data_IF_327391402129
#
_entry.id   IF_327391402129
#
_cell.length_a   1.000
_cell.length_b   1.000
_cell.length_c   1.000
_cell.angle_alpha   90.00
_cell.angle_beta   90.00
_cell.angle_gamma   90.00
#
_symmetry.space_group_name_H-M   'P 1'
#
loop_
_entity.id
_entity.type
_entity.pdbx_description
1 polymer ?
#
# COMPACT_ATOMS: atom_id res chain seq x y z
N UNK A 1 15.53 23.21 -1.62
CA UNK A 1 15.26 22.06 -0.10
C UNK A 1 15.73 21.62 0.33
N UNK A 2 17.15 21.74 0.87
CA UNK A 2 17.64 20.04 1.00
C UNK A 2 16.66 19.39 2.66
N UNK A 3 15.93 18.67 2.61
CA UNK A 3 15.17 17.71 3.42
C UNK A 3 16.34 16.94 3.90
N UNK A 4 16.29 17.33 5.36
CA UNK A 4 17.15 16.16 6.12
C UNK A 4 16.65 14.92 6.00
N UNK A 5 17.08 13.88 5.83
CA UNK A 5 16.95 12.78 5.97
C UNK A 5 16.39 12.25 7.23
N UNK A 6 14.62 12.23 7.24
CA UNK A 6 14.37 12.23 8.56
C UNK A 6 13.91 10.39 8.52
N UNK A 7 14.39 10.00 9.85
CA UNK A 7 14.60 8.49 10.06
C UNK A 7 13.07 8.57 10.40
N UNK A 8 12.27 7.43 9.58
CA UNK A 8 11.19 7.09 9.61
C UNK A 8 10.49 6.88 11.20
N UNK A 9 11.64 6.21 11.70
CA UNK A 9 11.54 6.24 13.67
C UNK A 9 10.92 7.19 14.23
N UNK A 10 11.48 8.41 13.68
CA UNK A 10 11.19 9.72 14.53
C UNK A 10 10.26 10.27 13.98
N UNK A 11 9.04 9.40 13.60
CA UNK A 11 7.85 9.64 12.57
C UNK A 11 7.08 9.52 13.58
N UNK A 12 5.59 10.03 13.65
CA UNK A 12 4.47 9.86 14.17
C UNK A 12 3.78 8.58 13.07
N UNK A 13 2.98 7.56 13.46
CA UNK A 13 2.08 6.62 12.77
C UNK A 13 1.36 7.21 11.90
N UNK A 14 0.46 8.40 11.99
CA UNK A 14 -0.01 8.92 11.54
C UNK A 14 0.55 9.63 10.40
N UNK A 15 1.58 10.41 10.67
CA UNK A 15 2.10 10.67 9.64
C UNK A 15 2.89 9.59 8.44
N UNK A 16 3.38 8.55 9.09
CA UNK A 16 3.48 7.55 8.18
C UNK A 16 2.32 7.19 7.20
N UNK A 17 1.24 7.19 8.31
CA UNK A 17 0.10 6.81 7.00
C UNK A 17 -0.19 7.44 5.69
N UNK A 18 -0.04 8.86 6.29
CA UNK A 18 -0.16 10.36 5.33
C UNK A 18 0.65 9.87 4.18
N UNK A 19 2.36 9.95 4.55
CA UNK A 19 3.48 9.69 3.58
C UNK A 19 3.17 8.36 2.91
N UNK A 20 2.66 7.23 3.16
CA UNK A 20 2.18 6.16 2.21
C UNK A 20 1.08 6.41 1.49
N UNK A 21 0.17 7.32 1.48
CA UNK A 21 -1.12 7.68 0.96
C UNK A 21 -0.73 8.53 -0.37
N UNK A 22 0.07 9.33 0.14
CA UNK A 22 0.99 10.34 -0.79
C UNK A 22 2.11 9.46 -1.83
N UNK A 23 2.53 8.81 -1.46
CA UNK A 23 3.15 7.74 -2.55
C UNK A 23 2.94 6.89 -2.85
N UNK A 24 1.35 6.73 -2.99
CA UNK A 24 0.31 5.99 -3.53
C UNK A 24 0.36 6.50 -4.86
N UNK A 25 -0.39 7.87 -4.63
CA UNK A 25 -0.93 8.62 -5.45
C UNK A 25 0.04 9.38 -5.96
N UNK A 26 1.87 9.06 -6.14
CA UNK A 26 2.59 9.52 -6.53
C UNK A 26 2.90 8.60 -7.56
N UNK A 27 2.87 7.29 -7.07
CA UNK A 27 3.06 5.64 -8.04
C UNK A 27 1.38 5.44 -9.11
N UNK A 28 0.71 6.30 -8.27
CA UNK A 28 -0.42 6.05 -9.78
C UNK A 28 -0.08 7.25 -10.39
N UNK A 29 0.58 8.67 -10.40
CA UNK A 29 0.69 9.60 -11.81
C UNK A 29 1.99 8.88 -12.77
N UNK A 30 2.96 8.15 -11.72
CA UNK A 30 4.19 8.12 -12.62
C UNK A 30 3.64 6.75 -13.31
N UNK A 31 2.68 5.85 -12.94
CA UNK A 31 2.26 4.52 -13.96
C UNK A 31 1.29 5.35 -15.38
N UNK A 32 0.50 6.20 -14.52
CA UNK A 32 -0.44 7.17 -15.82
C UNK A 32 0.77 7.79 -16.75
N UNK A 33 2.07 8.21 -16.11
CA UNK A 33 2.44 9.02 -16.99
C UNK A 33 4.48 8.45 -17.72
N UNK A 34 3.69 6.75 -17.69
CA UNK A 34 4.89 5.80 -18.10
C UNK A 34 6.21 5.83 -17.32
N UNK A 35 6.45 6.29 -16.14
CA UNK A 35 7.43 6.84 -15.27
C UNK A 35 7.72 5.52 -14.86
N UNK A 36 8.69 4.64 -15.11
CA UNK A 36 9.08 3.19 -14.45
C UNK A 36 9.62 3.62 -13.29
N UNK A 37 10.87 4.00 -13.71
CA UNK A 37 11.86 4.35 -13.00
C UNK A 37 11.48 4.80 -11.67
N UNK A 38 10.75 6.01 -11.87
CA UNK A 38 9.88 6.52 -11.04
C UNK A 38 9.29 5.90 -9.67
N UNK A 39 8.18 5.26 -10.69
CA UNK A 39 7.21 4.30 -9.65
C UNK A 39 8.19 3.51 -8.80
N UNK A 40 8.94 2.49 -9.50
CA UNK A 40 9.79 1.93 -8.87
C UNK A 40 10.85 2.16 -7.60
N UNK A 41 11.50 3.38 -7.59
CA UNK A 41 11.58 4.17 -6.61
C UNK A 41 11.00 4.10 -5.53
N UNK A 42 9.79 4.91 -5.65
CA UNK A 42 8.48 5.11 -5.22
C UNK A 42 7.52 3.86 -3.67
N UNK A 43 7.90 2.48 -4.60
CA UNK A 43 7.38 1.95 -4.22
C UNK A 43 8.23 0.77 -3.15
N UNK A 44 9.93 1.24 -2.92
CA UNK A 44 10.82 0.95 -2.22
C UNK A 44 10.54 2.20 -1.38
N UNK A 45 10.18 2.97 -1.41
CA UNK A 45 10.04 4.42 -0.57
C UNK A 45 8.70 3.57 0.61
N UNK A 46 7.60 3.15 -0.34
CA UNK A 46 6.17 2.39 0.42
C UNK A 46 6.58 1.22 1.48
N UNK A 47 7.32 0.44 0.99
CA UNK A 47 8.14 -1.06 1.39
C UNK A 47 8.93 -0.18 2.48
N UNK A 48 9.46 0.91 2.64
CA UNK A 48 9.95 1.21 4.31
C UNK A 48 9.30 1.75 5.37
N UNK A 49 8.43 2.11 4.25
CA UNK A 49 6.91 3.03 5.40
C UNK A 49 6.23 1.94 5.86
N UNK A 50 6.33 1.14 5.24
CA UNK A 50 4.99 -0.17 5.85
C UNK A 50 6.09 -0.97 7.11
N UNK A 51 7.61 -1.39 6.41
CA UNK A 51 8.27 -1.82 7.38
C UNK A 51 8.26 -1.19 8.96
N UNK A 52 8.66 0.03 8.62
CA UNK A 52 8.79 0.93 10.17
C UNK A 52 7.12 0.66 10.35
N UNK A 53 6.20 0.82 9.76
CA UNK A 53 4.72 0.51 10.79
C UNK A 53 4.97 -1.18 11.15
N UNK A 54 5.55 -1.63 10.34
CA UNK A 54 5.63 -3.52 11.10
C UNK A 54 6.56 -3.36 12.04
N UNK A 55 7.26 -2.67 12.24
CA UNK A 55 8.24 -2.94 13.35
C UNK A 55 7.66 -2.39 15.13
N UNK A 56 6.97 -1.26 14.71
CA UNK A 56 6.47 -1.14 15.92
C UNK A 56 5.15 -1.82 16.74
N UNK A 57 5.44 -1.71 18.35
CA UNK A 57 4.61 -2.96 18.95
C UNK A 57 3.17 -2.81 18.57
N UNK A 58 2.83 -4.27 18.12
CA UNK A 58 1.71 -4.01 18.13
C UNK A 58 1.16 -3.95 16.63
N UNK A 59 2.34 -4.33 15.67
CA UNK A 59 2.47 -3.82 14.33
C UNK A 59 1.21 -2.36 13.69
N UNK A 60 1.85 -1.62 13.15
CA UNK A 60 0.94 -0.06 12.96
C UNK A 60 0.41 -0.52 11.76
N UNK A 61 0.47 -1.33 10.77
CA UNK A 61 0.46 -1.37 9.70
C UNK A 61 -1.42 -1.78 9.40
N UNK A 62 -1.92 -2.14 10.68
CA UNK A 62 -3.01 -2.01 10.75
C UNK A 62 -3.69 -0.25 10.80
N UNK A 63 -2.83 0.38 10.84
CA UNK A 63 -3.68 1.94 10.68
C UNK A 63 -3.67 2.57 9.24
N UNK A 64 -3.08 1.34 8.02
CA UNK A 64 -3.52 2.12 7.14
C UNK A 64 -5.13 1.42 6.30
N UNK A 65 -5.76 0.45 7.51
CA UNK A 65 -7.22 0.21 6.92
C UNK A 65 -7.60 1.56 6.80
N UNK A 66 -7.46 2.83 7.40
CA UNK A 66 -7.93 4.06 7.14
C UNK A 66 -7.89 4.54 5.74
N UNK A 67 -7.08 4.13 4.87
CA UNK A 67 -6.92 4.53 3.59
C UNK A 67 -7.62 3.60 2.56
N UNK A 68 -8.42 2.82 2.89
CA UNK A 68 -9.39 1.99 1.86
C UNK A 68 -10.65 2.65 1.25
N UNK A 69 -10.80 3.96 1.85
CA UNK A 69 -12.25 5.40 1.19
C UNK A 69 -11.20 6.31 0.90
N UNK A 70 -9.74 5.98 0.41
CA UNK A 70 -8.72 7.25 0.59
C UNK A 70 -9.52 7.55 -1.39
N UNK A 71 -9.72 8.46 -1.58
CA UNK A 71 -10.08 8.92 -3.18
C UNK A 71 -8.69 8.57 -4.36
N UNK A 72 -8.33 7.58 -4.23
CA UNK A 72 -7.23 7.35 -5.36
C UNK A 72 -6.94 5.84 -5.02
N UNK A 73 -7.53 4.89 -6.34
CA UNK A 73 -7.54 3.43 -6.42
C UNK A 73 -6.09 2.39 -5.77
N UNK A 74 -5.33 3.05 -6.56
CA UNK A 74 -3.51 2.93 -5.91
C UNK A 74 -3.57 2.95 -4.68
N UNK A 75 -3.72 3.85 -4.02
CA UNK A 75 -3.49 4.06 -2.63
C UNK A 75 -4.63 2.92 -1.87
N UNK A 76 -5.62 2.90 -2.43
CA UNK A 76 -6.75 1.63 -1.53
C UNK A 76 -5.73 -0.06 -2.23
N UNK A 77 -5.30 -0.01 -3.50
CA UNK A 77 -4.81 -1.30 -3.39
C UNK A 77 -3.73 -1.76 -2.52
N UNK A 78 -2.72 -0.63 -2.34
CA UNK A 78 -1.49 -0.55 -1.62
C UNK A 78 -1.73 -0.72 0.09
N UNK A 79 -2.84 -0.40 0.23
CA UNK A 79 -2.94 -0.30 1.58
C UNK A 79 -3.62 -1.37 1.90
N UNK A 80 -4.84 -2.20 1.30
CA UNK A 80 -4.75 -3.46 1.32
C UNK A 80 -3.91 -4.76 0.95
N UNK A 81 -3.49 -4.51 0.13
CA UNK A 81 -1.61 -5.69 0.09
C UNK A 81 -0.94 -5.36 1.27
N UNK A 82 -0.88 -4.51 1.72
CA UNK A 82 0.52 -3.84 2.76
C UNK A 82 -0.31 -5.06 4.17
N UNK A 83 -1.71 -4.75 4.32
CA UNK A 83 -2.39 -4.85 5.62
C UNK A 83 -2.96 -6.83 6.02
N UNK A 84 -3.07 -7.04 4.37
CA UNK A 84 -3.17 -8.67 4.60
C UNK A 84 -2.73 -9.77 5.48
N UNK A 85 -1.41 -9.48 5.82
CA UNK A 85 -1.20 -10.21 7.64
C UNK A 85 -1.73 -10.02 8.38
N UNK A 86 -2.14 -8.59 8.95
CA UNK A 86 -2.69 -8.19 9.89
C UNK A 86 -4.29 -7.90 10.11
N UNK A 87 -5.16 -7.80 9.15
CA UNK A 87 -6.18 -7.77 8.64
C UNK A 87 -6.53 -8.54 7.44
N UNK A 88 -6.32 -9.73 7.61
CA UNK A 88 -6.46 -10.75 6.32
C UNK A 88 -8.09 -10.54 6.15
N UNK A 89 -9.37 -10.72 6.70
CA UNK A 89 -10.75 -10.45 6.54
C UNK A 89 -10.94 -9.21 5.81
N UNK A 90 -10.55 -8.13 5.99
CA UNK A 90 -10.77 -6.47 5.77
C UNK A 90 -9.85 -6.06 4.54
N UNK A 91 -8.81 -7.12 4.73
CA UNK A 91 -7.46 -6.60 3.36
C UNK A 91 -7.94 -7.27 2.05
N UNK A 92 -8.72 -8.60 2.05
CA UNK A 92 -9.26 -9.38 1.29
C UNK A 92 -10.63 -8.85 0.80
N UNK A 93 -11.41 -8.48 1.35
CA UNK A 93 -12.78 -7.87 1.04
C UNK A 93 -12.48 -6.54 0.18
N UNK A 94 -11.66 -5.77 0.45
CA UNK A 94 -11.02 -4.47 0.45
C UNK A 94 -10.76 -4.62 -1.38
N UNK A 95 -9.33 -6.22 -1.72
CA UNK A 95 -9.08 -6.77 -2.64
C UNK A 95 -10.34 -6.71 -3.38
N UNK A 96 -11.63 -8.17 -3.06
CA UNK A 96 -12.59 -8.44 -4.19
C UNK A 96 -13.29 -7.25 -4.62
N UNK A 97 -13.46 -5.99 -3.49
CA UNK A 97 -14.29 -5.00 -4.22
C UNK A 97 -13.60 -3.85 -5.27
N UNK A 98 -12.07 -4.09 -5.15
CA UNK A 98 -11.40 -3.64 -5.77
C UNK A 98 -11.16 -3.96 -7.26
N UNK A 99 -11.00 -5.34 -7.18
CA UNK A 99 -11.14 -6.39 -8.82
C UNK A 99 -13.12 -6.15 -9.42
N UNK A 100 -13.78 -5.97 -8.76
CA UNK A 100 -15.23 -6.01 -9.08
C UNK A 100 -15.62 -4.44 -9.64
N UNK A 101 -14.55 -3.43 -9.52
CA UNK A 101 -14.23 -2.42 -10.05
C UNK A 101 -14.18 -1.95 -12.03
N UNK A 102 -13.42 -2.86 -11.86
CA UNK A 102 -12.56 -3.17 -13.57
C UNK A 102 -12.02 -1.90 -13.71
N UNK A 103 -11.29 -1.26 -12.87
CA UNK A 103 -10.87 0.23 -12.94
C UNK A 103 -9.18 -0.73 -12.78
N UNK A 104 -8.75 -0.19 -13.96
CA UNK A 104 -7.53 -0.70 -14.86
C UNK A 104 -6.15 0.44 -14.43
N UNK A 105 -4.79 -0.15 -14.58
CA UNK A 105 -4.58 -2.03 -14.05
C UNK A 105 -4.63 -2.19 -12.31
N UNK A 106 -5.62 -1.32 -11.69
CA UNK A 106 -5.68 -1.97 -10.12
C UNK A 106 -6.47 -3.17 -10.50
N UNK A 107 -7.31 -3.15 -10.34
CA UNK A 107 -8.39 -4.21 -10.53
C UNK A 107 -7.73 -5.51 -10.82
N UNK A 108 -7.13 -5.44 -12.20
CA UNK A 108 -5.94 -6.45 -12.14
C UNK A 108 -4.87 -7.10 -11.47
N UNK A 109 -4.51 -6.04 -10.62
CA UNK A 109 -3.45 -6.59 -9.60
C UNK A 109 -3.92 -6.91 -8.34
N UNK A 110 -5.09 -6.34 -8.15
CA UNK A 110 -6.09 -6.80 -7.01
C UNK A 110 -6.53 -8.56 -7.22
N UNK A 111 -7.00 -8.81 -8.91
CA UNK A 111 -7.44 -10.12 -8.97
C UNK A 111 -6.50 -11.39 -9.06
N UNK A 112 -4.83 -10.84 -9.19
CA UNK A 112 -3.95 -11.68 -9.18
C UNK A 112 -3.35 -11.73 -7.94
N UNK A 113 -3.67 -10.44 -7.13
CA UNK A 113 -3.16 -11.04 -5.51
C UNK A 113 -3.98 -11.94 -4.77
N UNK A 114 -5.35 -11.97 -5.32
CA UNK A 114 -6.37 -12.69 -4.55
C UNK A 114 -5.79 -14.05 -5.08
N UNK A 115 -5.43 -14.55 -6.69
CA UNK A 115 -5.36 -15.86 -6.90
C UNK A 115 -4.00 -16.35 -6.32
N UNK A 116 -3.30 -15.57 -6.16
CA UNK A 116 -2.18 -15.88 -5.42
C UNK A 116 -2.22 -16.03 -3.74
N UNK A 117 -3.23 -15.65 -3.31
CA UNK A 117 -3.58 -16.15 -1.70
C UNK A 117 -4.28 -17.25 -1.89
N UNK A 118 -5.06 -17.21 -2.19
CA UNK A 118 -6.17 -18.74 -2.80
C UNK A 118 -5.06 -19.92 -3.00
N UNK A 119 -4.18 -19.80 -3.75
CA UNK A 119 -3.31 -20.61 -4.39
C UNK A 119 -1.92 -21.09 -3.36
N UNK A 120 -1.91 -20.59 -2.35
CA UNK A 120 -0.66 -20.31 -1.39
C UNK A 120 0.27 -20.04 -2.00
N UNK A 121 0.43 -19.74 -2.66
CA UNK A 121 1.64 -19.42 -3.84
C UNK A 121 2.21 -17.72 -2.46
N UNK A 122 1.29 -16.56 -2.68
CA UNK A 122 1.43 -15.82 -1.74
C UNK A 122 1.25 -15.81 0.16
N UNK A 123 2.07 -15.74 0.42
CA UNK A 123 1.81 -15.57 1.91
C UNK A 123 2.29 -14.50 2.71
N UNK A 124 1.28 -13.62 3.08
CA UNK A 124 1.70 -12.42 3.79
C UNK A 124 2.34 -12.40 5.00
N UNK A 125 2.96 -11.39 5.64
CA UNK A 125 3.62 -11.55 6.52
C UNK A 125 3.93 -10.12 7.01
#
# INVERSE_FOLDING_TARGET
MNVKRVRLADVSTEDLVDRFAQIGVEQDQALLGGQIAKFNRLFELMSDVSNELKARTGDHRRSLVRLYEYPNMQVRLKAAKHTLAVLPIEARQQLESIAETHWMPQAEDAGMCLELLENGTFKPS
#
